data_IF_673940146414
#
_entry.id   IF_673940146414
#
_cell.length_a   1.000
_cell.length_b   1.000
_cell.length_c   1.000
_cell.angle_alpha   90.00
_cell.angle_beta   90.00
_cell.angle_gamma   90.00
#
_symmetry.space_group_name_H-M   'P 1'
#
loop_
_entity.id
_entity.type
_entity.pdbx_description
1 polymer ?
#
# COMPACT_ATOMS: atom_id res chain seq x y z
N UNK A 1 -11.92 -6.82 56.56
CA UNK A 1 -12.89 -6.36 55.08
C UNK A 1 -12.39 -5.42 54.23
N UNK A 2 -11.50 -5.86 53.21
CA UNK A 2 -11.35 -5.59 51.99
C UNK A 2 -11.17 -4.63 51.60
N UNK A 3 -10.12 -3.75 50.82
CA UNK A 3 -9.56 -4.19 49.55
C UNK A 3 -8.80 -2.94 49.11
N UNK A 4 -8.31 -1.91 49.44
CA UNK A 4 -8.05 -0.66 48.30
C UNK A 4 -7.65 -1.05 47.26
N UNK A 5 -8.69 -0.84 45.90
CA UNK A 5 -8.82 -1.20 44.79
C UNK A 5 -7.87 -0.40 43.85
N UNK A 6 -6.84 -0.78 43.71
CA UNK A 6 -5.51 -0.19 42.39
C UNK A 6 -6.64 -0.85 41.44
N UNK A 7 -6.93 0.26 40.84
CA UNK A 7 -7.75 -0.05 39.51
C UNK A 7 -7.17 -1.10 38.30
N UNK A 8 -7.58 -1.71 38.35
CA UNK A 8 -7.00 -2.84 37.09
C UNK A 8 -6.89 -2.24 35.56
N UNK A 9 -7.28 -1.05 35.71
CA UNK A 9 -7.40 -0.22 34.76
C UNK A 9 -6.09 -0.36 34.34
N UNK A 10 -4.82 0.32 35.54
CA UNK A 10 -3.92 0.81 35.13
C UNK A 10 -2.52 -0.21 34.89
N UNK A 11 -2.34 -1.53 34.96
CA UNK A 11 -1.67 -2.20 34.69
C UNK A 11 -1.72 -2.80 32.91
N UNK A 12 -3.08 -2.15 32.29
CA UNK A 12 -3.04 -2.66 30.70
C UNK A 12 -2.90 -0.94 30.28
N UNK A 13 -2.27 -0.14 30.94
CA UNK A 13 -2.57 1.41 30.54
C UNK A 13 -0.71 2.06 30.23
N UNK A 14 0.00 1.05 29.83
CA UNK A 14 1.38 0.88 29.38
C UNK A 14 1.77 1.56 27.83
N UNK A 15 0.39 1.06 26.94
CA UNK A 15 0.42 1.58 25.67
C UNK A 15 0.22 2.96 25.02
N UNK A 16 0.69 2.68 23.98
CA UNK A 16 0.37 4.49 23.22
C UNK A 16 -1.14 4.60 22.76
N UNK A 17 -1.41 5.25 23.47
CA UNK A 17 -2.78 5.65 23.72
C UNK A 17 -3.04 7.74 23.82
N UNK A 18 -4.01 8.24 23.36
CA UNK A 18 -4.49 9.23 22.83
C UNK A 18 -4.71 9.93 24.41
N UNK A 19 -3.97 10.98 24.21
CA UNK A 19 -3.99 12.04 25.71
C UNK A 19 -5.40 12.36 25.87
N UNK A 20 -5.83 11.82 27.13
CA UNK A 20 -7.34 12.59 27.25
C UNK A 20 -8.00 14.06 27.68
N UNK A 21 -6.74 14.92 28.11
CA UNK A 21 -6.31 16.16 28.76
C UNK A 21 -6.95 17.12 27.82
N UNK A 22 -7.56 17.47 28.14
CA UNK A 22 -8.92 18.52 27.08
C UNK A 22 -8.02 19.43 26.47
N UNK A 23 -6.49 20.38 26.21
CA UNK A 23 -5.67 20.70 25.96
C UNK A 23 -5.10 19.99 25.13
N UNK A 24 -5.33 18.77 24.82
CA UNK A 24 -4.68 18.00 23.61
C UNK A 24 -5.56 16.89 23.55
N UNK A 25 -6.44 16.98 23.74
CA UNK A 25 -7.99 16.56 22.54
C UNK A 25 -8.08 16.72 21.37
N UNK A 26 -7.65 15.90 20.51
CA UNK A 26 -8.77 16.44 19.27
C UNK A 26 -9.83 16.65 19.05
N UNK A 27 -10.67 17.70 18.22
CA UNK A 27 -11.88 18.59 18.41
C UNK A 27 -12.56 17.10 17.41
N UNK A 28 -12.97 16.86 17.96
CA UNK A 28 -14.43 16.05 17.51
C UNK A 28 -14.98 16.96 16.31
N UNK A 29 -14.45 16.62 14.74
CA UNK A 29 -14.45 17.16 13.49
C UNK A 29 -15.78 16.35 13.23
N UNK A 30 -17.11 17.12 13.02
CA UNK A 30 -18.81 16.43 12.86
C UNK A 30 -19.18 15.99 11.42
N UNK A 31 -18.43 16.66 10.86
CA UNK A 31 -18.15 15.69 9.60
C UNK A 31 -16.68 16.00 9.05
N UNK A 32 -15.88 14.91 8.39
CA UNK A 32 -14.90 15.45 7.29
C UNK A 32 -15.00 16.00 6.54
N UNK A 33 -14.27 16.39 5.69
CA UNK A 33 -13.92 17.77 4.84
C UNK A 33 -15.18 16.92 3.86
N UNK A 34 -15.58 17.63 2.50
CA UNK A 34 -16.28 16.85 1.41
C UNK A 34 -15.43 16.53 0.42
N UNK A 35 -15.79 15.34 -0.52
CA UNK A 35 -14.50 13.88 -0.99
C UNK A 35 -14.54 15.15 -2.00
N UNK A 36 -13.23 15.34 -2.65
CA UNK A 36 -12.61 15.78 -3.71
C UNK A 36 -13.68 15.47 -4.88
N UNK A 37 -14.14 16.90 -5.45
CA UNK A 37 -14.83 16.97 -6.88
C UNK A 37 -14.14 16.40 -7.90
N UNK A 38 -14.63 14.73 -8.51
CA UNK A 38 -14.54 14.26 -9.89
C UNK A 38 -14.11 15.60 -11.01
N UNK A 39 -13.24 15.98 -11.72
CA UNK A 39 -12.98 16.41 -12.63
C UNK A 39 -13.50 15.99 -13.70
N UNK A 40 -14.42 16.89 -14.79
CA UNK A 40 -15.22 16.01 -15.73
C UNK A 40 -14.19 15.53 -16.65
N UNK A 41 -14.21 13.99 -17.08
CA UNK A 41 -13.70 13.58 -18.11
C UNK A 41 -13.76 14.55 -19.12
N UNK A 42 -12.40 15.24 -19.46
CA UNK A 42 -12.08 15.81 -21.09
C UNK A 42 -12.41 14.47 -21.99
N UNK A 43 -13.11 14.65 -23.18
CA UNK A 43 -12.90 13.66 -24.26
C UNK A 43 -11.65 14.91 -24.97
N UNK A 44 -9.93 14.61 -24.81
CA UNK A 44 -9.40 15.01 -25.21
C UNK A 44 -9.09 14.42 -26.26
N UNK A 45 -8.46 14.28 -27.16
CA UNK A 45 -7.98 13.37 -28.47
C UNK A 45 -7.35 12.15 -27.65
N UNK A 46 -7.89 11.00 -27.89
CA UNK A 46 -7.43 10.02 -27.67
C UNK A 46 -5.75 9.89 -27.10
N UNK A 47 -5.00 9.63 -25.91
CA UNK A 47 -3.83 9.62 -25.88
C UNK A 47 -3.05 8.27 -27.22
N UNK A 48 -2.62 9.00 -27.97
CA UNK A 48 -1.15 7.94 -28.54
C UNK A 48 -0.69 7.14 -28.15
N UNK A 49 0.17 5.97 -28.72
CA UNK A 49 0.96 6.09 -28.37
C UNK A 49 2.28 6.39 -27.64
N UNK A 50 2.55 5.71 -26.32
CA UNK A 50 3.87 6.23 -25.79
C UNK A 50 4.42 6.93 -26.83
N UNK A 51 5.90 8.01 -27.22
CA UNK A 51 6.68 8.14 -28.14
C UNK A 51 7.48 7.69 -28.11
N UNK A 52 7.73 6.43 -27.02
CA UNK A 52 8.66 5.44 -27.65
C UNK A 52 8.51 4.64 -27.70
N UNK A 53 7.10 4.30 -28.02
CA UNK A 53 6.37 2.59 -28.33
C UNK A 53 6.45 2.59 -26.96
N UNK A 54 6.00 0.83 -26.97
CA UNK A 54 5.81 0.40 -25.85
C UNK A 54 6.74 -0.70 -25.24
N UNK A 55 6.95 -1.13 -24.20
CA UNK A 55 7.75 -2.50 -23.56
C UNK A 55 8.05 -3.03 -25.24
N UNK A 56 8.91 -3.45 -25.66
CA UNK A 56 9.41 -4.46 -26.53
C UNK A 56 9.89 -5.50 -26.03
N UNK A 57 9.60 -6.52 -25.61
CA UNK A 57 10.13 -7.52 -25.19
C UNK A 57 11.09 -7.95 -26.21
N UNK A 58 12.17 -9.13 -25.32
CA UNK A 58 12.91 -9.43 -26.00
C UNK A 58 12.01 -10.59 -27.32
N UNK A 59 12.92 -11.64 -27.86
CA UNK A 59 12.75 -12.59 -28.37
C UNK A 59 12.10 -13.56 -27.42
N UNK A 60 11.23 -14.62 -28.10
CA UNK A 60 11.07 -15.34 -26.63
C UNK A 60 11.88 -16.89 -26.68
N UNK A 61 12.28 -16.79 -27.97
CA UNK A 61 13.28 -18.12 -28.48
C UNK A 61 14.78 -17.52 -27.97
N UNK A 62 15.10 -16.33 -28.28
CA UNK A 62 16.14 -16.05 -27.64
C UNK A 62 16.85 -16.29 -25.67
N UNK A 63 15.35 -15.58 -25.48
CA UNK A 63 14.92 -15.94 -23.86
C UNK A 63 15.08 -17.68 -23.27
N UNK A 64 14.43 -18.77 -24.31
CA UNK A 64 14.70 -19.97 -24.14
C UNK A 64 16.04 -20.60 -24.41
N UNK A 65 16.66 -20.41 -25.47
CA UNK A 65 17.98 -20.67 -25.77
C UNK A 65 18.97 -20.18 -24.59
N UNK A 66 19.20 -18.86 -24.28
CA UNK A 66 19.77 -18.58 -23.34
C UNK A 66 19.57 -19.23 -22.21
N UNK A 67 18.14 -19.18 -21.61
CA UNK A 67 17.91 -20.65 -20.35
C UNK A 67 18.07 -21.76 -20.51
N UNK A 68 17.79 -22.74 -21.54
CA UNK A 68 17.98 -23.62 -21.64
C UNK A 68 19.55 -24.44 -20.96
N UNK A 69 19.83 -25.21 -19.71
CA UNK A 69 20.72 -25.71 -19.58
C UNK A 69 20.84 -26.83 -20.59
N UNK A 70 22.19 -26.70 -20.92
CA UNK A 70 22.64 -27.67 -22.14
C UNK A 70 23.02 -28.89 -21.31
N UNK A 71 22.34 -29.62 -21.05
CA UNK A 71 22.59 -31.29 -20.52
C UNK A 71 23.30 -31.84 -21.62
N UNK A 72 24.79 -31.73 -21.91
CA UNK A 72 24.91 -32.87 -22.69
C UNK A 72 25.35 -34.34 -22.20
N UNK A 73 24.95 -34.93 -21.99
CA UNK A 73 24.90 -36.56 -22.17
C UNK A 73 24.75 -37.27 -23.44
N UNK A 74 25.76 -37.20 -23.83
CA UNK A 74 25.82 -37.92 -24.98
C UNK A 74 26.39 -39.19 -23.81
N UNK A 75 25.09 -40.50 -24.39
CA UNK A 75 25.71 -41.93 -23.52
C UNK A 75 25.24 -42.36 -25.00
N UNK A 76 26.41 -42.82 -25.60
CA UNK A 76 26.57 -44.39 -26.90
C UNK A 76 26.10 -45.71 -26.10
#
# INVERSE_FOLDING_TARGET
MMSGGVDAQDMINGGCSTPKRWECRIPTALVPPPPPKKKPFSFGKKRGPPKNGYFQPPDLEELFFVMTPTSSSACN
#
